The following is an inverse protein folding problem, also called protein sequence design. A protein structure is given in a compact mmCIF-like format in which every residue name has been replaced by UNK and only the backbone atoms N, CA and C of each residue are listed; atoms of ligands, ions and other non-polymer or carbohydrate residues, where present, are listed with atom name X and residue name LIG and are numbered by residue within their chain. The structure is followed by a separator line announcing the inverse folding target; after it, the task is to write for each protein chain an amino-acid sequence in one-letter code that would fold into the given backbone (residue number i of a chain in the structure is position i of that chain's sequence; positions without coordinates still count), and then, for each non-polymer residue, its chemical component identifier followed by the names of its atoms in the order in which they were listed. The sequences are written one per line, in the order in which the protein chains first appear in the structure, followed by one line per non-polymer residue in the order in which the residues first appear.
data_IF_193074691969
#
_entry.id   IF_193074691969
#
_cell.length_a   1.000
_cell.length_b   1.000
_cell.length_c   1.000
_cell.angle_alpha   90.00
_cell.angle_beta   90.00
_cell.angle_gamma   90.00
#
_symmetry.space_group_name_H-M   'P 1'
#
loop_
_entity.id
_entity.type
_entity.pdbx_description
1 polymer ?
#
# COMPACT_ATOMS: atom_id res chain seq x y z
N UNK A 1 -2.62 -9.57 -24.95
CA UNK A 1 -2.98 -8.48 -23.54
C UNK A 1 -3.17 -6.99 -23.65
N UNK A 2 -3.82 -6.25 -23.72
CA UNK A 2 -3.72 -4.67 -24.23
C UNK A 2 -3.04 -3.94 -23.00
N UNK A 3 -2.52 -2.74 -23.09
CA UNK A 3 -2.46 -1.75 -21.99
C UNK A 3 -3.51 -1.77 -20.87
N UNK A 4 -4.40 -1.89 -21.21
CA UNK A 4 -5.40 -0.98 -19.97
C UNK A 4 -5.48 -2.97 -18.84
N UNK A 5 -5.21 -3.82 -19.55
CA UNK A 5 -5.78 -5.27 -19.13
C UNK A 5 -4.39 -5.45 -18.18
N UNK A 6 -3.40 -4.89 -18.89
CA UNK A 6 -2.21 -5.32 -17.91
C UNK A 6 -1.69 -4.23 -16.88
N UNK A 7 -2.35 -3.20 -16.66
CA UNK A 7 -2.45 -2.12 -15.58
C UNK A 7 -3.27 -2.46 -14.53
N UNK A 8 -4.70 -3.11 -15.10
CA UNK A 8 -5.44 -3.78 -14.29
C UNK A 8 -4.81 -4.41 -12.97
N UNK A 9 -3.78 -5.34 -13.28
CA UNK A 9 -3.11 -6.30 -12.37
C UNK A 9 -2.32 -5.22 -11.62
N UNK A 10 -1.25 -4.06 -11.99
CA UNK A 10 -0.19 -3.24 -11.60
C UNK A 10 -0.98 -3.32 -10.26
N UNK A 11 0.23 -3.06 -9.00
CA UNK A 11 0.23 -2.32 -7.50
C UNK A 11 1.25 -1.21 -7.97
N UNK A 12 0.57 0.18 -8.17
CA UNK A 12 1.30 1.32 -8.43
C UNK A 12 1.98 1.92 -6.78
N UNK A 13 3.42 1.64 -6.70
CA UNK A 13 4.25 1.78 -5.25
C UNK A 13 4.92 2.78 -5.39
N UNK A 14 4.57 3.04 -3.90
CA UNK A 14 5.91 3.79 -3.68
C UNK A 14 6.04 3.70 -1.81
N UNK A 15 7.36 3.47 -1.54
CA UNK A 15 7.56 2.94 -0.68
C UNK A 15 8.97 3.78 -0.19
N UNK A 16 9.39 4.67 -0.35
CA UNK A 16 10.94 5.36 0.31
C UNK A 16 10.19 5.92 1.67
N UNK A 17 10.84 6.27 2.60
CA UNK A 17 10.61 6.58 4.11
C UNK A 17 10.67 7.70 4.05
N UNK A 18 11.33 8.55 2.60
CA UNK A 18 11.03 9.91 2.86
C UNK A 18 9.98 10.22 1.86
N UNK A 19 9.15 9.50 1.61
CA UNK A 19 8.10 10.41 0.88
C UNK A 19 7.21 11.08 1.05
N UNK A 20 6.54 11.90 0.69
CA UNK A 20 5.57 12.45 1.41
C UNK A 20 4.48 12.51 0.83
N UNK A 21 3.38 13.38 1.55
CA UNK A 21 1.41 13.30 1.13
C UNK A 21 1.29 13.48 0.00
N UNK A 22 1.98 14.77 -0.80
CA UNK A 22 1.37 15.19 -1.95
C UNK A 22 2.46 14.35 -3.13
N UNK A 23 3.17 13.71 -2.88
CA UNK A 23 4.00 12.12 -3.83
C UNK A 23 3.07 11.10 -3.88
N UNK A 24 2.23 10.99 -2.26
CA UNK A 24 1.10 10.17 -2.49
C UNK A 24 -0.04 9.97 -3.16
N UNK A 25 -0.27 11.59 -2.83
CA UNK A 25 -1.78 11.68 -3.68
C UNK A 25 -1.59 11.89 -5.00
N UNK A 26 -0.04 11.90 -6.06
CA UNK A 26 0.34 12.18 -6.91
C UNK A 26 -0.01 10.61 -7.30
N UNK A 27 0.55 9.59 -6.53
CA UNK A 27 0.55 7.99 -7.06
C UNK A 27 -1.08 7.24 -6.92
N UNK A 28 -1.74 8.23 -5.90
CA UNK A 28 -3.59 7.53 -6.14
C UNK A 28 -3.55 8.78 -7.63
N UNK A 29 -3.59 9.55 -7.99
CA UNK A 29 -4.20 10.03 -8.90
C UNK A 29 -3.80 8.99 -10.45
N UNK A 30 -2.56 8.92 -10.13
CA UNK A 30 -2.08 7.95 -11.71
C UNK A 30 -2.60 6.90 -11.40
N UNK A 31 -2.37 6.03 -10.25
CA UNK A 31 -3.78 4.92 -10.38
C UNK A 31 -5.06 5.07 -10.64
N UNK A 32 -5.48 6.05 -10.08
CA UNK A 32 -6.95 6.25 -10.73
C UNK A 32 -7.29 6.29 -12.57
N UNK A 33 -6.34 7.13 -12.67
CA UNK A 33 -5.92 7.59 -14.04
C UNK A 33 -5.53 6.43 -15.32
N UNK A 34 -4.81 5.75 -14.77
CA UNK A 34 -4.35 4.24 -15.43
C UNK A 34 -4.92 2.99 -14.96
N UNK A 35 -6.23 3.10 -14.21
CA UNK A 35 -7.13 1.93 -13.93
C UNK A 35 -6.19 0.85 -13.48
N UNK A 36 -4.80 1.44 -12.27
CA UNK A 36 -4.26 0.19 -11.70
C UNK A 36 -4.90 -0.74 -10.72
N UNK A 37 -4.12 -1.81 -10.22
CA UNK A 37 -4.95 -2.81 -9.18
C UNK A 37 -5.52 -2.35 -7.81
N UNK A 38 -4.24 -1.47 -7.39
CA UNK A 38 -3.76 -1.13 -6.46
C UNK A 38 -3.09 0.29 -6.12
N UNK A 39 -2.80 1.01 -5.33
CA UNK A 39 -1.81 1.54 -4.77
C UNK A 39 -1.00 1.20 -3.48
N UNK A 40 0.10 0.90 -3.32
CA UNK A 40 1.00 0.14 -2.41
C UNK A 40 2.01 1.14 -1.52
N UNK A 41 1.39 1.35 -0.50
CA UNK A 41 2.38 2.28 0.36
C UNK A 41 2.38 2.14 1.65
N UNK A 42 3.49 2.59 2.03
CA UNK A 42 3.61 2.72 4.03
C UNK A 42 2.65 2.80 4.58
N UNK A 43 2.21 1.99 5.73
CA UNK A 43 1.06 1.95 6.54
C UNK A 43 0.87 3.81 7.38
N UNK A 44 1.62 4.42 7.26
CA UNK A 44 1.83 5.73 7.76
C UNK A 44 1.19 6.73 6.97
N UNK A 45 0.74 6.49 5.89
CA UNK A 45 -0.46 7.05 4.83
C UNK A 45 -1.57 6.27 4.30
N UNK A 46 -1.81 5.15 4.57
CA UNK A 46 -2.69 4.62 4.74
C UNK A 46 -4.71 4.70 4.89
N UNK A 47 -4.51 5.53 6.18
CA UNK A 47 -5.82 6.29 6.46
C UNK A 47 -6.03 7.17 5.45
N UNK A 48 -4.88 8.30 5.02
CA UNK A 48 -5.09 9.64 4.56
C UNK A 48 -5.48 8.88 2.74
N UNK A 49 -4.92 8.12 2.12
CA UNK A 49 -4.75 7.60 0.76
C UNK A 49 -6.68 6.81 0.65
N UNK A 50 -6.79 5.96 1.99
CA UNK A 50 -8.13 5.11 2.01
C UNK A 50 -9.61 6.38 1.66
N UNK A 51 -9.42 7.79 2.21
CA UNK A 51 -10.12 8.40 2.54
C UNK A 51 -10.19 9.15 1.08
N UNK A 52 -8.84 10.00 0.56
CA UNK A 52 -8.63 10.51 -0.81
C UNK A 52 -9.14 9.78 -1.78
N UNK A 53 -9.56 8.35 -2.16
CA UNK A 53 -9.55 6.95 -2.68
C UNK A 53 -11.07 7.14 -3.03
N UNK A 54 -11.39 7.24 -1.54
CA UNK A 54 -12.65 6.70 -1.50
C UNK A 54 -13.86 5.83 -2.31
N UNK A 55 -12.91 4.64 -2.24
CA UNK A 55 -12.99 3.34 -3.20
C UNK A 55 -12.79 3.02 -4.68
N UNK A 56 -12.29 4.37 -5.34
CA UNK A 56 -12.02 4.44 -6.80
C UNK A 56 -10.68 3.55 -6.87
N UNK A 57 -9.77 3.24 -6.06
CA UNK A 57 -8.85 2.43 -6.17
C UNK A 57 -8.51 1.77 -4.70
N UNK A 58 -7.87 0.21 -4.97
CA UNK A 58 -7.29 -0.51 -3.44
C UNK A 58 -6.47 0.06 -3.03
N UNK A 59 -6.03 0.52 -1.70
CA UNK A 59 -5.39 0.62 -1.04
C UNK A 59 -4.32 -0.54 -0.75
N UNK A 60 -3.07 -0.94 -0.91
CA UNK A 60 -2.33 -1.81 -0.25
C UNK A 60 -1.55 -1.30 0.10
N UNK A 61 -0.95 -1.74 1.39
CA UNK A 61 -0.15 -1.68 2.51
C UNK A 61 0.97 -2.81 2.18
N UNK A 62 2.59 -2.13 2.95
CA UNK A 62 3.59 -3.34 3.37
C UNK A 62 3.63 -3.12 4.77
N UNK A 63 3.66 -4.61 5.49
CA UNK A 63 3.83 -4.62 6.83
C UNK A 63 5.35 -5.04 7.48
N UNK A 64 5.98 -4.90 8.27
CA UNK A 64 7.17 -5.45 8.72
C UNK A 64 8.37 -4.79 7.79
N UNK A 65 8.17 -3.88 6.72
CA UNK A 65 8.73 -3.52 6.07
C UNK A 65 10.15 -2.69 6.02
N UNK A 66 11.22 -2.60 5.23
CA UNK A 66 11.17 -3.73 4.45
C UNK A 66 12.69 -5.05 4.94
N UNK A 67 12.91 -4.82 6.00
CA UNK A 67 13.23 -6.20 6.34
C UNK A 67 12.62 -7.50 7.25
N UNK A 68 11.41 -7.14 7.58
CA UNK A 68 10.69 -8.21 7.72
C UNK A 68 11.58 -9.01 9.57
N UNK A 69 11.99 -7.84 10.18
CA UNK A 69 12.79 -8.99 11.34
C UNK A 69 12.07 -8.26 13.10
N UNK A 70 11.10 -7.30 12.69
CA UNK A 70 10.40 -7.37 13.84
C UNK A 70 9.43 -8.42 14.41
N UNK A 71 9.48 -8.44 15.67
CA UNK A 71 8.58 -9.21 16.44
C UNK A 71 7.02 -9.65 15.49
N UNK A 72 6.59 -11.22 15.62
CA UNK A 72 5.54 -11.24 15.42
C UNK A 72 3.93 -10.28 15.73
N UNK A 73 4.12 -10.27 17.31
CA UNK A 73 3.18 -9.17 17.58
C UNK A 73 3.30 -7.69 16.93
N UNK A 74 4.14 -7.36 16.61
CA UNK A 74 4.31 -5.70 15.87
C UNK A 74 3.70 -5.93 14.77
N UNK A 75 4.29 -7.25 13.80
CA UNK A 75 3.77 -7.67 12.48
C UNK A 75 2.31 -7.28 12.86
N UNK A 76 1.20 -8.04 13.46
CA UNK A 76 -0.16 -8.39 13.50
C UNK A 76 -0.74 -7.13 14.28
N UNK A 77 -0.06 -6.38 14.58
CA UNK A 77 -0.24 -5.18 15.34
C UNK A 77 -0.54 -3.93 14.19
N UNK A 78 0.51 -3.79 13.78
CA UNK A 78 0.72 -3.24 12.29
C UNK A 78 -0.67 -3.35 11.38
N UNK A 79 -0.39 -4.81 10.52
CA UNK A 79 -1.09 -5.29 10.08
C UNK A 79 -2.86 -4.73 10.72
N UNK A 80 -3.46 -5.02 11.67
CA UNK A 80 -4.84 -4.68 12.29
C UNK A 80 -4.73 -3.41 12.47
N UNK A 81 -4.17 -2.33 12.41
CA UNK A 81 -4.07 -1.22 12.53
C UNK A 81 -4.41 -0.39 11.02
N UNK A 82 -3.61 -0.87 10.08
CA UNK A 82 -3.96 -0.82 8.82
C UNK A 82 -5.29 -1.03 8.29
N UNK A 83 -5.70 -2.47 8.15
CA UNK A 83 -7.11 -2.41 8.15
C UNK A 83 -8.00 -1.14 8.09
N UNK A 84 -7.64 -1.44 9.70
CA UNK A 84 -8.54 -0.68 10.71
C UNK A 84 -8.98 0.72 9.80
N UNK A 85 -7.38 1.49 9.21
CA UNK A 85 -7.66 2.40 8.87
C UNK A 85 -7.91 2.52 7.08
N UNK A 86 -7.89 1.25 6.66
CA UNK A 86 -8.73 1.36 4.81
C UNK A 86 -8.06 0.64 4.46
N UNK A 87 -6.94 -0.43 4.73
CA UNK A 87 -6.23 -1.26 3.80
C UNK A 87 -7.25 -1.96 3.19
N UNK A 88 -7.23 -2.43 1.85
CA UNK A 88 -7.86 -3.87 1.71
C UNK A 88 -6.81 -4.55 1.18
N UNK A 89 -5.55 -4.53 1.35
CA UNK A 89 -4.33 -5.58 0.90
C UNK A 89 -3.42 -5.38 1.92
N UNK A 90 -2.78 -6.27 1.97
CA UNK A 90 -1.75 -6.50 3.09
C UNK A 90 -0.71 -6.87 2.85
N UNK A 91 0.39 -6.40 2.60
CA UNK A 91 1.80 -7.18 1.97
C UNK A 91 2.50 -7.77 3.32
N UNK A 92 2.49 -8.71 4.03
CA UNK A 92 3.97 -8.53 4.59
C UNK A 92 5.09 -9.49 4.94
N UNK A 93 6.25 -8.80 5.27
CA UNK A 93 7.37 -8.94 4.87
C UNK A 93 7.65 -10.29 5.87
N UNK A 94 8.33 -11.22 5.03
CA UNK A 94 8.53 -12.74 6.28
C UNK A 94 9.88 -12.30 6.59
N UNK A 95 10.29 -12.69 7.89
CA UNK A 95 11.84 -12.64 8.87
C UNK A 95 12.09 -13.67 7.78
N UNK A 96 13.85 -13.53 7.45
CA UNK A 96 14.29 -14.29 6.58
C UNK A 96 15.11 -15.07 7.21
N UNK A 97 15.52 -14.78 8.37
CA UNK A 97 16.40 -15.14 9.25
C UNK A 97 16.02 -16.40 10.34
N UNK A 98 14.67 -16.79 10.00
CA UNK A 98 13.79 -17.93 11.07
C UNK A 98 13.56 -18.73 10.50
#
# INVERSE_FOLDING_TARGET
MDRKEILSHVDHTLLKPEATWPQIQALCDEAVAYGCASVCINTCYVKQAAEYLAGRCKVCCVVGFPLGAMDTASKAFEAKTAIANGADEVDMVINIGR
#
